data_IF_247011156506
#
_entry.id   IF_247011156506
#
_cell.length_a   1.000
_cell.length_b   1.000
_cell.length_c   1.000
_cell.angle_alpha   90.00
_cell.angle_beta   90.00
_cell.angle_gamma   90.00
#
_symmetry.space_group_name_H-M   'P 1'
#
loop_
_entity.id
_entity.type
_entity.pdbx_description
1 polymer ?
#
# COMPACT_ATOMS: atom_id res chain seq x y z
N UNK A 1 6.79 7.76 13.63
CA UNK A 1 7.01 6.16 13.86
C UNK A 1 7.84 6.31 15.07
N UNK A 2 8.51 6.62 15.67
CA UNK A 2 9.60 6.16 16.99
C UNK A 2 8.74 6.75 18.23
N UNK A 3 8.06 7.54 18.23
CA UNK A 3 6.99 7.82 19.61
C UNK A 3 5.70 6.81 19.35
N UNK A 4 5.13 6.22 18.38
CA UNK A 4 4.51 5.20 18.77
C UNK A 4 4.56 3.93 19.27
N UNK A 5 5.96 3.79 18.35
CA UNK A 5 7.30 2.51 19.12
C UNK A 5 6.96 2.35 20.50
N UNK A 6 7.29 3.56 21.23
CA UNK A 6 7.53 3.90 22.46
C UNK A 6 6.15 3.89 23.53
N UNK A 7 5.20 4.63 22.71
CA UNK A 7 3.70 4.58 23.34
C UNK A 7 2.95 3.16 23.00
N UNK A 8 3.14 2.56 22.42
CA UNK A 8 2.64 0.66 22.54
C UNK A 8 2.61 0.16 23.01
N UNK A 9 2.12 -0.75 24.15
CA UNK A 9 2.78 -1.79 25.03
C UNK A 9 2.69 -3.18 24.09
N UNK A 10 3.44 -3.60 24.64
CA UNK A 10 3.65 -5.24 24.28
C UNK A 10 2.20 -5.56 23.93
N UNK A 11 2.52 -6.36 22.06
CA UNK A 11 1.19 -6.85 21.27
C UNK A 11 0.49 -5.89 21.39
N UNK A 12 0.68 -4.40 21.59
CA UNK A 12 -0.06 -3.64 20.85
C UNK A 12 -0.46 -3.63 19.28
N UNK A 13 -1.02 -3.24 18.86
CA UNK A 13 -1.32 -2.78 17.17
C UNK A 13 -1.66 -1.02 16.63
N UNK A 14 -1.21 -0.86 16.00
CA UNK A 14 -1.42 0.12 15.27
C UNK A 14 -1.44 0.74 13.31
N UNK A 15 -2.20 1.08 13.23
CA UNK A 15 -1.98 1.81 11.80
C UNK A 15 -1.94 3.15 11.67
N UNK A 16 -1.19 3.73 10.73
CA UNK A 16 -0.66 5.06 10.85
C UNK A 16 -0.29 5.02 9.30
N UNK A 17 -1.69 6.95 9.13
CA UNK A 17 -0.81 7.15 7.68
C UNK A 17 0.16 7.81 7.29
N UNK A 18 1.38 7.76 6.34
CA UNK A 18 2.30 8.35 6.10
C UNK A 18 2.29 8.83 4.80
N UNK A 19 2.71 9.78 4.40
CA UNK A 19 3.28 10.36 2.95
C UNK A 19 4.41 9.38 2.25
N UNK A 20 4.37 8.88 1.25
CA UNK A 20 4.96 8.66 0.12
C UNK A 20 6.32 8.54 0.90
N UNK A 21 7.24 9.78 0.74
CA UNK A 21 8.42 10.19 1.09
C UNK A 21 8.89 9.63 2.33
N UNK A 22 8.01 9.37 3.64
CA UNK A 22 7.99 8.60 4.82
C UNK A 22 8.78 7.07 4.55
N UNK A 23 8.67 6.36 3.48
CA UNK A 23 8.72 4.91 3.11
C UNK A 23 10.09 4.64 2.50
N UNK A 24 10.56 5.66 1.56
CA UNK A 24 12.04 5.58 1.01
C UNK A 24 12.80 6.63 1.15
N UNK A 25 12.55 7.97 1.66
CA UNK A 25 13.55 8.82 1.70
C UNK A 25 15.11 8.86 2.84
N UNK A 26 15.78 9.14 2.54
CA UNK A 26 17.44 8.66 3.03
C UNK A 26 17.34 8.28 4.99
N UNK A 27 16.22 8.76 5.57
CA UNK A 27 15.92 8.48 6.50
C UNK A 27 15.10 7.26 7.36
N UNK A 28 14.04 6.67 6.26
CA UNK A 28 12.71 6.00 5.97
C UNK A 28 13.76 4.51 6.61
N UNK A 29 15.05 4.02 5.85
CA UNK A 29 15.16 2.65 5.80
C UNK A 29 16.19 2.52 7.82
N UNK A 30 17.01 3.71 8.23
CA UNK A 30 17.10 3.38 9.59
C UNK A 30 16.17 3.10 10.48
N UNK A 31 15.02 4.00 10.34
CA UNK A 31 13.19 3.89 11.22
C UNK A 31 12.55 2.46 11.06
N UNK A 32 12.70 2.14 9.65
CA UNK A 32 11.96 1.37 9.24
C UNK A 32 12.68 -0.43 9.92
N UNK A 33 14.17 -0.43 9.88
CA UNK A 33 14.89 -1.40 10.04
C UNK A 33 14.90 -1.33 11.42
N UNK A 34 14.49 -0.34 12.34
CA UNK A 34 14.00 -0.47 14.14
C UNK A 34 12.74 -1.03 14.23
N UNK A 35 11.87 -0.55 13.45
CA UNK A 35 10.35 -1.13 13.44
C UNK A 35 10.32 -1.97 13.25
N UNK A 36 10.84 -2.87 11.99
CA UNK A 36 10.38 -4.22 11.89
C UNK A 36 11.39 -5.29 12.63
N UNK A 37 12.59 -4.97 13.12
CA UNK A 37 12.83 -5.72 14.63
C UNK A 37 11.90 -5.77 15.30
N UNK A 38 10.98 -4.69 16.14
CA UNK A 38 10.88 -4.78 16.86
C UNK A 38 8.81 -5.13 16.92
N UNK A 39 8.55 -4.30 15.65
CA UNK A 39 7.14 -5.05 15.31
C UNK A 39 6.93 -5.41 13.95
N UNK A 40 6.31 -6.36 14.02
CA UNK A 40 5.40 -7.13 12.75
C UNK A 40 4.49 -6.01 11.78
N UNK A 41 5.57 -5.36 10.52
CA UNK A 41 4.76 -4.72 9.94
C UNK A 41 4.18 -5.26 8.63
N UNK A 42 3.06 -5.68 8.96
CA UNK A 42 2.60 -7.20 7.89
C UNK A 42 1.84 -6.60 6.79
N UNK A 43 0.88 -5.35 6.96
CA UNK A 43 0.56 -4.60 5.87
C UNK A 43 0.65 -3.34 5.25
N UNK A 44 0.41 -2.68 4.28
CA UNK A 44 0.87 -1.36 3.74
C UNK A 44 -0.33 -1.16 2.52
N UNK A 45 -1.37 -0.22 2.61
CA UNK A 45 -2.19 0.07 1.87
C UNK A 45 -1.60 1.07 1.26
N UNK A 46 -1.41 1.01 -0.16
CA UNK A 46 -0.72 2.32 -0.93
C UNK A 46 -2.24 3.15 -1.47
N UNK A 47 -2.61 4.48 -0.72
CA UNK A 47 -4.05 5.18 -0.78
C UNK A 47 -3.90 5.52 -2.25
N UNK A 48 -5.06 5.98 -2.80
CA UNK A 48 -5.24 6.05 -4.06
C UNK A 48 -5.05 7.73 -4.47
N UNK A 49 -4.42 8.39 -5.72
CA UNK A 49 -4.34 9.39 -5.53
C UNK A 49 -5.45 10.58 -5.50
N UNK A 50 -4.88 11.61 -4.93
CA UNK A 50 -6.02 12.97 -4.46
C UNK A 50 -6.98 12.52 -3.50
N UNK A 51 -6.14 11.41 -2.28
CA UNK A 51 -7.50 10.70 -0.97
C UNK A 51 -7.56 11.82 -0.31
N UNK A 52 -6.42 13.55 -0.18
CA UNK A 52 -6.54 14.31 0.87
C UNK A 52 -6.53 15.72 0.27
N UNK A 53 -7.24 15.35 -1.24
CA UNK A 53 -7.05 17.17 -1.74
C UNK A 53 -8.36 17.34 -1.27
N UNK A 54 -8.69 18.88 -1.01
CA UNK A 54 -7.41 19.80 -1.21
C UNK A 54 -6.56 20.16 -0.10
N UNK A 55 -6.33 19.57 0.73
CA UNK A 55 -6.13 19.32 1.82
C UNK A 55 -4.61 19.45 1.82
N UNK A 56 -4.03 18.64 1.27
CA UNK A 56 -2.84 17.80 0.82
C UNK A 56 -2.56 17.69 -0.47
N UNK A 57 -1.13 17.91 -1.34
CA UNK A 57 -1.23 17.14 -2.26
C UNK A 57 -0.23 16.12 -2.49
N UNK A 58 -0.03 15.16 -0.88
CA UNK A 58 0.74 14.47 -0.74
C UNK A 58 0.35 12.81 -1.59
N UNK A 59 0.78 11.93 -1.86
CA UNK A 59 0.50 10.64 -1.50
C UNK A 59 0.73 9.91 -1.02
N UNK A 60 -0.66 9.16 -0.15
CA UNK A 60 0.04 8.49 0.86
C UNK A 60 -0.37 6.83 1.11
N UNK A 61 0.09 6.37 2.37
CA UNK A 61 0.02 5.02 2.75
C UNK A 61 -0.76 5.04 3.99
N UNK A 62 -1.15 3.68 4.18
CA UNK A 62 -1.56 2.99 5.42
C UNK A 62 -0.70 2.12 5.89
N UNK A 63 0.07 2.07 7.06
CA UNK A 63 1.22 1.23 7.56
C UNK A 63 0.65 0.50 9.17
N UNK A 64 -0.16 -0.52 8.84
CA UNK A 64 -0.31 -1.67 9.80
C UNK A 64 0.78 -2.21 10.37
N UNK A 65 0.86 -2.45 11.61
CA UNK A 65 2.04 -3.09 12.48
C UNK A 65 1.50 -3.76 14.21
N UNK A 66 2.18 -4.63 14.32
CA UNK A 66 2.26 -5.01 15.68
C UNK A 66 3.36 -5.23 16.69
N UNK A 67 3.19 -4.44 17.60
CA UNK A 67 4.57 -4.69 18.38
C UNK A 67 4.60 -5.49 18.82
N UNK A 68 6.24 -6.21 19.45
CA UNK A 68 6.70 -7.49 19.98
C UNK A 68 6.81 -8.44 18.94
N UNK A 69 6.48 -8.40 17.83
CA UNK A 69 7.21 -9.80 16.93
C UNK A 69 7.96 -8.84 15.62
N UNK A 70 9.35 -9.70 15.25
CA UNK A 70 9.40 -9.13 13.84
C UNK A 70 8.75 -9.32 13.17
N UNK A 71 8.88 -8.62 11.99
CA UNK A 71 8.56 -8.70 10.50
C UNK A 71 9.59 -10.18 9.56
N UNK A 72 8.35 -10.52 9.29
CA UNK A 72 8.74 -12.15 8.51
C UNK A 72 8.67 -11.26 6.95
N UNK A 73 7.20 -10.78 6.49
CA UNK A 73 6.63 -10.53 5.87
C UNK A 73 5.82 -9.53 5.24
N UNK A 74 5.67 -8.47 4.31
CA UNK A 74 5.15 -6.81 4.47
C UNK A 74 3.81 -7.44 3.28
N UNK A 75 2.73 -7.22 3.98
CA UNK A 75 1.62 -7.28 2.37
C UNK A 75 1.67 -6.16 1.59
N UNK A 76 1.43 -5.72 0.56
CA UNK A 76 1.33 -4.43 -0.14
C UNK A 76 0.29 -5.02 -1.06
N UNK A 77 -0.77 -3.95 -0.49
CA UNK A 77 -2.04 -3.41 -1.77
C UNK A 77 -1.91 -2.67 -2.79
N UNK A 78 -2.13 -2.38 -3.54
CA UNK A 78 -1.60 -1.20 -4.77
C UNK A 78 -3.22 -0.48 -5.25
N UNK A 79 -4.32 0.24 -4.24
CA UNK A 79 -5.18 1.03 -4.19
C UNK A 79 -4.68 2.47 -5.19
N UNK A 80 -3.64 2.42 -5.97
CA UNK A 80 -3.06 3.39 -6.77
C UNK A 80 -2.94 3.24 -8.41
N UNK A 81 -2.22 2.62 -8.68
CA UNK A 81 -1.74 2.06 -9.79
C UNK A 81 -3.25 1.65 -11.07
N UNK A 82 -3.69 2.40 -11.87
CA UNK A 82 -4.64 2.09 -12.77
C UNK A 82 -5.68 2.50 -12.21
N UNK A 83 -6.14 3.13 -11.03
CA UNK A 83 -7.11 4.00 -10.25
C UNK A 83 -7.66 4.98 -10.62
N UNK A 84 -9.09 5.25 -10.88
CA UNK A 84 -9.02 6.86 -11.05
C UNK A 84 -8.99 7.45 -9.52
N UNK A 85 -8.16 8.95 -9.55
CA UNK A 85 -8.16 9.92 -8.67
C UNK A 85 -9.55 9.71 -8.12
N UNK A 86 -9.22 10.25 -6.61
CA UNK A 86 -10.37 10.62 -5.83
C UNK A 86 -10.75 12.57 -6.35
N UNK A 87 -11.85 12.79 -6.52
CA UNK A 87 -12.46 14.45 -6.89
C UNK A 87 -13.49 14.50 -6.25
N UNK A 88 -13.52 15.61 -5.44
CA UNK A 88 -14.64 16.26 -4.32
C UNK A 88 -16.49 16.25 -4.84
N UNK A 89 -16.74 15.78 -6.28
CA UNK A 89 -17.53 16.14 -6.95
C UNK A 89 -18.12 14.87 -7.52
N UNK A 90 -17.32 14.12 -8.15
CA UNK A 90 -17.63 13.23 -9.14
C UNK A 90 -17.36 11.70 -8.76
N UNK A 91 -16.04 11.84 -7.91
CA UNK A 91 -15.86 10.43 -7.55
C UNK A 91 -15.01 10.54 -5.55
N UNK A 92 -16.06 10.95 -4.84
CA UNK A 92 -15.51 11.38 -3.69
C UNK A 92 -14.76 9.69 -3.22
N UNK A 93 -14.27 9.64 -2.31
CA UNK A 93 -13.11 8.95 -1.51
C UNK A 93 -14.71 7.85 -0.57
N UNK A 94 -14.78 6.64 -1.07
CA UNK A 94 -15.87 5.74 -0.49
C UNK A 94 -15.52 4.53 0.18
N UNK A 95 -16.18 4.17 0.84
CA UNK A 95 -15.81 2.80 1.76
C UNK A 95 -15.20 1.69 0.80
N UNK A 96 -16.36 1.79 -0.16
CA UNK A 96 -16.41 0.53 -1.48
C UNK A 96 -15.02 0.74 -2.11
N UNK A 97 -14.38 1.62 -2.03
CA UNK A 97 -12.76 1.61 -2.90
C UNK A 97 -11.92 0.76 -1.84
N UNK A 98 -12.43 -0.15 -0.54
CA UNK A 98 -11.34 -0.55 0.42
C UNK A 98 -12.38 -2.02 0.16
N UNK A 99 -13.24 -2.31 -0.21
CA UNK A 99 -13.88 -3.83 -0.19
C UNK A 99 -13.12 -4.67 -0.48
N UNK A 100 -12.37 -4.67 -1.25
CA UNK A 100 -11.33 -5.48 -2.11
C UNK A 100 -10.15 -5.86 -1.09
N UNK A 101 -9.56 -4.37 -0.59
CA UNK A 101 -8.48 -4.56 -0.08
C UNK A 101 -8.98 -5.38 1.58
N UNK A 102 -9.87 -4.97 2.22
CA UNK A 102 -10.38 -5.23 3.90
C UNK A 102 -10.38 -6.64 3.02
N UNK A 103 -11.41 -7.38 2.50
CA UNK A 103 -11.08 -8.73 1.92
C UNK A 103 -9.53 -9.33 2.00
N UNK A 104 -9.18 -8.82 1.32
CA UNK A 104 -7.73 -9.85 1.49
C UNK A 104 -6.68 -9.39 2.40
N UNK A 105 -6.90 -8.54 2.96
CA UNK A 105 -6.54 -8.09 4.77
C UNK A 105 -7.07 -9.56 5.36
N UNK A 106 -8.20 -9.68 5.26
CA UNK A 106 -8.80 -10.71 6.50
C UNK A 106 -9.21 -10.56 7.66
N UNK A 107 -9.69 -11.60 8.41
CA UNK A 107 -10.55 -11.15 9.70
C UNK A 107 -9.22 -11.14 10.97
N UNK A 108 -7.96 -11.44 10.47
CA UNK A 108 -7.09 -11.46 11.98
C UNK A 108 -6.63 -9.81 11.76
N UNK A 109 -6.58 -9.06 13.11
CA UNK A 109 -6.51 -7.93 13.27
C UNK A 109 -4.76 -7.69 13.30
N UNK A 110 -3.85 -8.92 13.55
CA UNK A 110 -2.55 -8.89 13.05
C UNK A 110 -2.63 -9.35 11.99
N UNK A 111 -2.95 -9.39 10.83
CA UNK A 111 -2.67 -9.83 10.09
C UNK A 111 -1.92 -11.35 9.45
N UNK A 112 -2.41 -12.12 10.35
CA UNK A 112 -1.94 -13.84 10.26
C UNK A 112 -3.05 -14.34 9.43
N UNK A 113 -3.84 -14.00 9.11
CA UNK A 113 -4.79 -14.87 8.51
C UNK A 113 -4.65 -15.67 7.52
N UNK A 114 -4.65 -16.68 7.56
CA UNK A 114 -4.55 -17.79 6.35
C UNK A 114 -5.25 -17.43 5.35
N UNK A 115 -6.37 -17.18 4.53
CA UNK A 115 -6.92 -16.86 3.69
C UNK A 115 -6.31 -15.77 2.67
N UNK A 116 -5.10 -15.21 3.44
CA UNK A 116 -3.95 -13.98 2.44
C UNK A 116 -3.34 -15.01 1.54
N UNK A 117 -3.04 -15.76 1.46
CA UNK A 117 -2.10 -17.07 1.25
C UNK A 117 -2.98 -17.60 0.06
N UNK A 118 -4.52 -17.44 -0.01
CA UNK A 118 -5.25 -18.05 -0.95
C UNK A 118 -5.37 -16.96 -2.01
N UNK A 119 -4.97 -15.51 -2.38
CA UNK A 119 -4.77 -14.81 -3.26
C UNK A 119 -3.64 -14.66 -4.00
N UNK A 120 -2.90 -15.34 -3.50
CA UNK A 120 -1.31 -15.69 -4.29
C UNK A 120 -1.66 -17.08 -5.06
N UNK A 121 -2.61 -18.09 -5.01
CA UNK A 121 -2.34 -18.96 -5.05
C UNK A 121 -3.46 -19.21 -6.92
N UNK A 122 -4.44 -18.01 -6.64
CA UNK A 122 -5.09 -17.95 -7.95
C UNK A 122 -6.40 -19.20 -7.59
N UNK A 123 -6.28 -19.47 -6.69
CA UNK A 123 -7.34 -20.05 -6.64
C UNK A 123 -8.88 -19.82 -6.23
N UNK A 124 -10.23 -19.34 -7.07
CA UNK A 124 -11.31 -18.74 -7.24
C UNK A 124 -11.77 -19.61 -5.96
N UNK A 125 -12.02 -19.06 -5.15
CA UNK A 125 -12.54 -19.32 -3.70
C UNK A 125 -14.59 -19.10 -4.18
N UNK A 126 -15.25 -20.14 -4.52
CA UNK A 126 -16.51 -20.12 -4.47
C UNK A 126 -17.23 -19.29 -3.53
N UNK A 127 -18.04 -18.35 -4.16
CA UNK A 127 -19.25 -17.74 -3.08
C UNK A 127 -19.73 -16.79 -2.63
N UNK A 128 -19.05 -15.55 -2.96
CA UNK A 128 -20.07 -14.06 -2.91
C UNK A 128 -20.04 -13.63 -4.16
N UNK A 129 -21.28 -13.52 -4.77
CA UNK A 129 -21.56 -12.10 -5.62
C UNK A 129 -21.64 -11.15 -5.53
N UNK A 130 -20.61 -10.35 -5.38
CA UNK A 130 -20.35 -8.99 -5.52
C UNK A 130 -20.54 -8.65 -7.14
N UNK A 131 -21.54 -7.23 -7.03
CA UNK A 131 -21.64 -7.00 -7.92
C UNK A 131 -21.34 -6.09 -8.77
N UNK A 132 -21.12 -6.74 -10.39
CA UNK A 132 -20.32 -6.02 -11.36
C UNK A 132 -20.09 -4.99 -11.20
N UNK A 133 -18.78 -4.13 -11.42
CA UNK A 133 -18.55 -3.38 -12.45
C UNK A 133 -17.42 -3.55 -13.28
N UNK A 134 -17.99 -4.03 -14.36
CA UNK A 134 -17.09 -4.02 -15.85
C UNK A 134 -16.59 -3.07 -15.91
N UNK A 135 -15.09 -3.63 -15.68
CA UNK A 135 -13.61 -3.07 -16.31
C UNK A 135 -13.25 -3.53 -17.02
N UNK A 136 -12.96 -3.02 -18.27
CA UNK A 136 -12.50 -3.65 -19.37
C UNK A 136 -10.90 -4.30 -19.18
N UNK A 137 -10.82 -5.27 -19.90
CA UNK A 137 -9.36 -6.14 -19.17
C UNK A 137 -8.16 -5.59 -19.32
N UNK A 138 -7.44 -5.58 -18.79
CA UNK A 138 -5.63 -5.35 -18.46
C UNK A 138 -5.62 -6.85 -18.22
N UNK A 139 -4.67 -7.59 -18.48
CA UNK A 139 -3.80 -9.09 -17.79
C UNK A 139 -3.47 -8.51 -16.76
N UNK A 140 -3.59 -9.08 -15.65
CA UNK A 140 -2.76 -8.73 -14.34
C UNK A 140 -3.59 -7.47 -13.50
N UNK A 141 -4.78 -7.14 -13.88
CA UNK A 141 -5.81 -6.20 -13.61
C UNK A 141 -6.43 -6.54 -12.23
N UNK A 142 -6.94 -7.79 -12.03
CA UNK A 142 -7.71 -8.47 -11.17
C UNK A 142 -7.39 -8.15 -9.80
N UNK A 143 -8.22 -8.12 -8.36
CA UNK A 143 -8.05 -7.89 -7.08
C UNK A 143 -6.83 -9.08 -6.48
N UNK A 144 -6.46 -10.07 -7.33
CA UNK A 144 -5.32 -10.87 -7.12
C UNK A 144 -3.90 -9.65 -7.52
N UNK A 145 -3.80 -9.48 -8.52
CA UNK A 145 -2.44 -8.85 -8.79
C UNK A 145 -2.32 -7.59 -7.90
N UNK A 146 -3.75 -6.80 -6.97
CA UNK A 146 -3.14 -5.80 -6.11
C UNK A 146 -2.37 -6.07 -4.75
N UNK A 147 -2.56 -7.74 -4.85
CA UNK A 147 -2.15 -7.54 -3.30
C UNK A 147 -0.93 -8.53 -3.19
N UNK A 148 0.42 -8.07 -2.65
CA UNK A 148 1.47 -8.74 -3.28
C UNK A 148 2.29 -8.98 -2.02
N UNK A 149 3.03 -10.27 -1.39
CA UNK A 149 3.90 -10.74 -0.57
C UNK A 149 5.61 -10.12 -0.97
N UNK A 150 5.91 -9.50 0.18
CA UNK A 150 7.66 -9.44 0.27
C UNK A 150 7.95 -9.62 1.24
N UNK A 151 8.99 -10.64 0.87
CA UNK A 151 9.89 -11.38 2.15
C UNK A 151 10.51 -10.17 3.34
N UNK A 152 10.98 -10.27 4.35
CA UNK A 152 12.07 -9.13 4.79
C UNK A 152 13.18 -9.38 4.37
N UNK A 153 13.65 -10.17 3.53
CA UNK A 153 15.18 -10.59 2.86
C UNK A 153 15.51 -9.36 1.64
N UNK A 154 14.23 -9.57 1.03
CA UNK A 154 13.80 -8.55 0.06
C UNK A 154 14.18 -7.66 -0.24
N UNK A 155 13.41 -7.11 1.51
CA UNK A 155 13.46 -5.85 2.06
C UNK A 155 14.08 -5.11 2.47
N UNK A 156 15.35 -5.84 3.22
CA UNK A 156 16.57 -5.79 3.62
C UNK A 156 17.45 -5.57 2.30
N UNK A 157 17.61 -6.02 1.60
CA UNK A 157 18.41 -5.81 0.09
C UNK A 157 17.85 -4.88 -0.65
N UNK A 158 17.34 -4.05 -0.33
CA UNK A 158 16.15 -2.60 -0.60
C UNK A 158 16.87 -1.85 0.32
N UNK A 159 17.72 -1.49 1.33
CA UNK A 159 17.71 -1.27 2.33
C UNK A 159 16.56 -0.12 3.05
N UNK A 160 15.65 -1.71 3.49
CA UNK A 160 14.38 -1.04 4.07
C UNK A 160 13.56 -0.36 3.66
N UNK A 161 13.55 -0.12 2.22
CA UNK A 161 13.17 1.12 1.42
C UNK A 161 11.51 0.33 0.77
N UNK A 162 10.48 0.78 1.20
CA UNK A 162 8.81 0.43 1.12
C UNK A 162 8.09 0.95 -0.14
N UNK A 163 9.00 1.60 -0.82
CA UNK A 163 8.19 2.00 -1.82
C UNK A 163 8.38 0.96 -3.16
N UNK A 164 7.53 -0.21 -2.59
CA UNK A 164 7.36 -1.49 -3.55
C UNK A 164 6.38 -1.33 -4.86
N UNK A 165 6.92 -1.31 -6.07
CA UNK A 165 6.01 -1.01 -7.27
C UNK A 165 6.37 -2.45 -8.55
N UNK A 166 4.77 -3.11 -8.20
CA UNK A 166 5.12 -4.27 -9.46
C UNK A 166 3.95 -3.85 -10.11
N UNK A 167 3.18 -3.30 -10.65
CA UNK A 167 2.31 -2.96 -11.37
C UNK A 167 2.58 -1.60 -12.58
N UNK A 168 2.26 -1.32 -13.42
CA UNK A 168 2.55 -0.96 -14.52
C UNK A 168 1.43 0.41 -14.25
N UNK A 169 1.88 1.79 -14.22
CA UNK A 169 0.73 2.70 -14.17
C UNK A 169 0.47 3.60 -15.31
N UNK A 170 -0.42 3.37 -16.05
CA UNK A 170 -0.56 3.93 -17.71
C UNK A 170 -1.15 4.92 -17.86
N UNK A 171 -1.65 5.82 -16.16
CA UNK A 171 -2.26 6.79 -15.90
C UNK A 171 -0.85 8.03 -15.50
N UNK A 172 0.55 7.26 -15.38
CA UNK A 172 1.84 8.27 -15.12
C UNK A 172 1.74 8.72 -16.56
N UNK A 173 2.40 10.27 -16.69
CA UNK A 173 2.61 10.17 -18.00
C UNK A 173 4.48 9.89 -18.40
N UNK A 174 4.46 9.49 -19.89
CA UNK A 174 5.18 8.54 -20.13
C UNK A 174 6.74 9.59 -19.86
N UNK A 175 7.23 8.56 -19.07
CA UNK A 175 8.76 9.77 -18.87
C UNK A 175 9.27 9.59 -19.95
N UNK A 176 8.89 9.14 -21.57
CA UNK A 176 9.62 10.09 -22.60
C UNK A 176 9.00 11.10 -23.23
N UNK A 177 7.87 11.29 -22.57
CA UNK A 177 6.79 12.75 -22.31
C UNK A 177 6.57 13.95 -21.46
N UNK A 178 7.85 13.77 -20.63
CA UNK A 178 8.05 15.11 -19.60
C UNK A 178 8.83 16.15 -20.73
N UNK A 179 8.65 17.31 -20.42
CA UNK A 179 9.07 18.53 -21.34
C UNK A 179 10.57 18.23 -20.55
N UNK A 180 11.49 18.97 -21.76
CA UNK A 180 13.03 19.26 -20.92
C UNK A 180 13.28 19.66 -19.66
N UNK A 181 13.88 19.34 -19.21
CA UNK A 181 14.38 19.93 -17.97
C UNK A 181 14.37 21.67 -17.55
N UNK A 182 14.52 21.69 -18.82
CA UNK A 182 14.98 23.23 -19.13
C UNK A 182 13.32 24.30 -19.13
N UNK A 183 12.81 23.53 -19.76
CA UNK A 183 11.35 24.19 -19.60
C UNK A 183 10.86 24.62 -18.49
N UNK A 184 11.18 23.58 -17.37
CA UNK A 184 10.40 23.26 -16.06
C UNK A 184 10.88 24.30 -15.00
N UNK A 185 12.23 25.32 -15.31
CA UNK A 185 12.52 26.04 -14.36
C UNK A 185 12.53 27.62 -14.65
N UNK A 186 11.34 28.07 -16.09
CA UNK A 186 11.33 29.15 -15.99
C UNK A 186 9.54 28.94 -16.06
N UNK A 187 9.49 29.70 -14.40
CA UNK A 187 8.35 30.44 -14.06
C UNK A 187 9.07 31.00 -12.26
#
# INVERSE_FOLDING_TARGET
MQHLLTTLKPGGRAAIVLPDNCLFEDKADEVFEIVMADCNVHTILRLTRCTFVPYANAQANVVFFQKGRTTEKVWIYDCRSNIPACTKKDRPLTPDLFIDFERCYGSDRNGNDPLRLRFLSGVEGSGVEGSGVEGSGVEGSGVEGRFQAFHIEEIKERGYKLDLKWLKDDTLDDPNDLPDPVDLIAE
#
